data_IF_287241979639
#
_entry.id   IF_287241979639
#
_cell.length_a   1.000
_cell.length_b   1.000
_cell.length_c   1.000
_cell.angle_alpha   90.00
_cell.angle_beta   90.00
_cell.angle_gamma   90.00
#
_symmetry.space_group_name_H-M   'P 1'
#
loop_
_entity.id
_entity.type
_entity.pdbx_description
1 polymer ?
#
# COMPACT_ATOMS: atom_id res chain seq x y z
N UNK A 1 -4.27 10.12 -20.64
CA UNK A 1 -3.09 9.51 -20.57
C UNK A 1 -2.87 10.09 -19.25
N UNK A 2 -2.83 9.76 -18.79
CA UNK A 2 -1.67 10.30 -17.24
C UNK A 2 -0.41 10.17 -17.14
N UNK A 3 0.09 11.33 -16.50
CA UNK A 3 1.38 11.51 -16.37
C UNK A 3 2.33 10.22 -15.62
N UNK A 4 3.26 10.18 -16.21
CA UNK A 4 4.10 8.99 -15.73
C UNK A 4 5.88 9.14 -15.85
N UNK A 5 6.13 8.67 -14.37
CA UNK A 5 7.42 9.29 -13.55
C UNK A 5 7.80 7.73 -13.35
N UNK A 6 9.44 7.36 -13.49
CA UNK A 6 10.26 6.55 -13.14
C UNK A 6 11.42 6.82 -12.37
N UNK A 7 11.59 6.44 -11.52
CA UNK A 7 12.78 6.72 -10.26
C UNK A 7 13.71 5.54 -10.23
N UNK A 8 14.93 5.91 -11.07
CA UNK A 8 15.78 4.55 -10.58
C UNK A 8 17.34 5.26 -9.25
N UNK A 9 17.53 4.50 -8.58
CA UNK A 9 18.10 4.74 -7.37
C UNK A 9 19.38 3.52 -7.93
N UNK A 10 21.03 3.98 -8.12
CA UNK A 10 21.93 3.22 -8.29
C UNK A 10 22.20 2.48 -6.98
N UNK A 11 22.57 3.64 -6.01
CA UNK A 11 23.26 3.22 -5.09
C UNK A 11 22.47 3.87 -3.57
N UNK A 12 20.94 3.82 -3.82
CA UNK A 12 20.31 4.20 -2.96
C UNK A 12 18.44 3.95 -3.22
N UNK A 13 17.85 4.51 -2.43
CA UNK A 13 16.55 4.37 -2.75
C UNK A 13 15.92 5.24 -3.88
N UNK A 14 15.29 4.65 -4.77
CA UNK A 14 14.63 5.08 -6.10
C UNK A 14 13.88 6.34 -5.59
N UNK A 15 12.69 6.32 -4.99
CA UNK A 15 12.10 7.51 -3.99
C UNK A 15 12.03 7.74 -2.93
N UNK A 16 12.46 8.77 -2.24
CA UNK A 16 12.57 8.88 -0.89
C UNK A 16 12.19 10.53 -0.52
N UNK A 17 11.02 10.66 0.54
CA UNK A 17 10.12 11.70 0.74
C UNK A 17 9.90 12.13 2.23
N UNK A 18 8.99 12.99 2.62
CA UNK A 18 8.33 13.16 3.61
C UNK A 18 6.96 12.04 3.20
N UNK A 19 6.01 12.99 2.16
CA UNK A 19 4.94 12.47 1.69
C UNK A 19 5.20 12.34 0.52
N UNK A 20 4.22 11.44 -0.15
CA UNK A 20 3.88 11.07 -1.17
C UNK A 20 2.55 11.03 -1.71
N UNK A 21 1.89 12.09 -2.61
CA UNK A 21 0.82 12.08 -3.26
C UNK A 21 0.49 11.86 -4.94
N UNK A 22 0.46 11.06 -5.14
CA UNK A 22 0.03 10.92 -6.58
C UNK A 22 -1.25 11.28 -7.15
N UNK A 23 -1.29 11.59 -8.05
CA UNK A 23 -2.29 12.84 -8.67
C UNK A 23 -3.25 11.62 -9.30
N UNK A 24 -4.51 12.00 -9.64
CA UNK A 24 -5.83 11.04 -10.13
C UNK A 24 -5.08 10.86 -11.75
N UNK A 25 -4.67 9.20 -11.86
CA UNK A 25 -4.87 9.01 -13.27
C UNK A 25 -2.87 9.19 -13.67
N UNK A 26 -2.49 9.36 -12.75
CA UNK A 26 -1.12 9.55 -12.55
C UNK A 26 -0.35 7.97 -12.09
N UNK A 27 0.74 7.57 -12.66
CA UNK A 27 1.86 6.89 -12.36
C UNK A 27 3.26 6.45 -12.09
N UNK A 28 3.55 6.26 -11.15
CA UNK A 28 5.07 6.74 -10.75
C UNK A 28 5.38 5.12 -10.18
N UNK A 29 7.00 5.14 -10.54
CA UNK A 29 7.54 3.90 -10.39
C UNK A 29 8.98 3.93 -9.59
N UNK A 30 9.42 3.57 -8.65
CA UNK A 30 10.42 3.73 -8.00
C UNK A 30 11.01 2.57 -7.72
N UNK A 31 12.56 2.04 -8.07
CA UNK A 31 13.27 0.90 -7.86
C UNK A 31 14.87 1.69 -7.50
N UNK A 32 15.16 0.79 -6.66
CA UNK A 32 16.84 0.94 -5.76
C UNK A 32 17.34 -0.52 -4.60
N UNK A 33 18.31 0.05 -4.85
CA UNK A 33 19.39 -0.81 -3.74
C UNK A 33 18.72 -0.89 -2.61
N UNK A 34 18.64 0.19 -2.38
CA UNK A 34 17.91 0.53 -0.63
C UNK A 34 16.42 0.71 -0.49
N UNK A 35 15.76 -0.03 -1.23
CA UNK A 35 14.52 -0.01 -1.33
C UNK A 35 13.70 0.96 -2.85
N UNK A 36 12.95 0.46 -3.59
CA UNK A 36 11.98 1.00 -4.26
C UNK A 36 11.47 2.69 -3.97
N UNK A 37 10.83 2.51 -3.02
CA UNK A 37 9.82 4.03 -2.61
C UNK A 37 10.10 3.97 -0.97
N UNK A 38 9.75 5.07 -0.54
CA UNK A 38 9.86 5.69 1.34
C UNK A 38 9.41 6.67 1.35
N UNK A 39 8.19 6.58 1.90
CA UNK A 39 7.33 7.87 2.61
C UNK A 39 8.06 7.82 4.34
N UNK A 40 8.44 9.09 4.67
CA UNK A 40 8.50 8.99 6.34
C UNK A 40 7.02 9.29 7.16
N UNK A 41 6.14 9.48 6.29
CA UNK A 41 4.92 10.07 6.47
C UNK A 41 3.76 8.77 5.36
N UNK A 42 3.09 9.88 5.08
CA UNK A 42 1.53 9.53 4.45
C UNK A 42 1.90 9.26 3.11
N UNK A 43 1.63 8.01 2.54
CA UNK A 43 1.18 8.28 1.07
C UNK A 43 -0.52 8.37 0.55
N UNK A 44 -0.65 8.34 -0.33
CA UNK A 44 -1.99 9.08 -1.29
C UNK A 44 -1.86 8.69 -2.51
N UNK A 45 -2.88 8.18 -2.82
CA UNK A 45 -3.28 7.31 -4.71
C UNK A 45 -4.16 8.01 -4.63
N UNK A 46 -4.79 8.75 -5.49
CA UNK A 46 -5.46 9.45 -5.38
C UNK A 46 -6.52 8.57 -6.89
N UNK A 47 -7.91 8.43 -7.60
CA UNK A 47 -8.66 8.03 -7.87
C UNK A 47 -8.12 7.56 -9.23
N UNK A 48 -7.54 6.67 -9.78
CA UNK A 48 -7.07 5.81 -10.89
C UNK A 48 -5.60 5.98 -10.96
N UNK A 49 -4.77 6.35 -9.96
CA UNK A 49 -3.73 6.38 -9.72
C UNK A 49 -2.81 4.98 -9.28
N UNK A 50 -1.21 5.04 -9.71
CA UNK A 50 -0.52 4.33 -9.73
C UNK A 50 0.73 4.24 -9.03
N UNK A 51 0.98 3.55 -8.07
CA UNK A 51 2.27 2.89 -7.55
C UNK A 51 3.05 2.12 -7.51
N UNK A 52 4.17 1.55 -7.93
CA UNK A 52 5.16 0.67 -8.22
C UNK A 52 6.58 0.95 -7.35
N UNK A 53 7.07 -0.05 -6.53
CA UNK A 53 8.00 -0.22 -5.91
C UNK A 53 8.61 -0.93 -5.95
N UNK A 54 9.77 -1.44 -6.71
CA UNK A 54 11.04 -2.73 -7.17
C UNK A 54 12.09 -2.42 -5.94
N UNK A 55 12.67 -3.50 -5.37
CA UNK A 55 13.79 -3.78 -4.94
C UNK A 55 14.22 -4.98 -5.23
N UNK A 56 16.17 -5.44 -5.58
CA UNK A 56 16.51 -6.91 -5.55
C UNK A 56 17.39 -6.89 -4.44
N UNK A 57 17.33 -6.88 -3.02
CA UNK A 57 18.30 -6.45 -2.21
C UNK A 57 17.39 -6.65 -0.78
N UNK A 58 17.98 -6.58 -0.02
CA UNK A 58 17.82 -7.14 1.90
C UNK A 58 17.14 -5.74 1.93
N UNK A 59 16.01 -4.89 1.78
CA UNK A 59 15.35 -3.83 1.75
C UNK A 59 13.93 -3.75 1.44
N UNK A 60 13.26 -3.46 2.53
CA UNK A 60 11.87 -3.33 1.88
C UNK A 60 11.38 -2.65 0.55
N UNK A 61 10.48 -3.47 -0.81
CA UNK A 61 10.50 -2.71 -1.85
C UNK A 61 9.42 -1.41 -1.61
N UNK A 62 8.81 -1.28 -0.99
CA UNK A 62 7.93 0.18 -0.34
C UNK A 62 8.04 0.33 1.09
N UNK A 63 8.25 1.54 1.60
CA UNK A 63 7.67 1.66 3.46
C UNK A 63 7.44 2.90 3.64
N UNK A 64 6.46 2.97 4.00
CA UNK A 64 5.56 4.14 4.42
C UNK A 64 5.02 3.95 6.05
N UNK A 65 6.01 5.14 6.63
CA UNK A 65 6.08 5.26 7.95
C UNK A 65 4.10 5.94 8.39
N UNK A 66 3.40 6.38 8.26
CA UNK A 66 2.08 6.71 8.13
C UNK A 66 0.96 5.75 7.32
N UNK A 67 -0.02 6.42 6.91
CA UNK A 67 -0.62 5.96 6.22
C UNK A 67 -0.72 5.43 5.05
N UNK A 68 -1.23 4.78 4.36
CA UNK A 68 -1.37 4.64 2.72
C UNK A 68 -2.85 4.36 2.14
N UNK A 69 -2.87 5.72 1.46
CA UNK A 69 -4.52 5.51 1.05
C UNK A 69 -4.32 5.65 -0.06
N UNK A 70 -5.73 4.67 -0.54
CA UNK A 70 -5.93 4.66 -1.52
C UNK A 70 -7.57 4.86 -2.60
N UNK A 71 -7.46 5.27 -3.28
CA UNK A 71 -8.63 6.31 -3.46
C UNK A 71 -9.36 4.66 -4.72
N UNK A 72 -10.41 5.13 -5.27
CA UNK A 72 -11.46 4.00 -5.90
C UNK A 72 -9.87 3.87 -7.56
N UNK A 73 -10.57 2.72 -8.08
CA UNK A 73 -9.16 2.18 -9.06
C UNK A 73 -8.02 3.02 -9.05
N UNK A 74 -7.51 3.07 -8.02
CA UNK A 74 -5.78 3.16 -7.04
C UNK A 74 -5.20 1.70 -7.63
N UNK A 75 -4.05 1.73 -7.66
CA UNK A 75 -3.37 0.30 -8.22
C UNK A 75 -1.80 0.62 -7.33
N UNK A 76 -1.80 -0.26 -6.42
CA UNK A 76 -0.45 -0.28 -5.97
C UNK A 76 0.21 -1.74 -6.17
N UNK A 77 1.31 -1.94 -6.89
CA UNK A 77 2.03 -2.77 -7.45
C UNK A 77 3.78 -2.79 -6.40
N UNK A 78 4.00 -3.94 -5.49
CA UNK A 78 4.98 -3.89 -4.48
C UNK A 78 5.64 -5.32 -4.94
N UNK A 79 7.07 -5.43 -5.28
CA UNK A 79 8.09 -6.57 -5.58
C UNK A 79 9.28 -6.76 -4.37
N UNK A 80 9.65 -7.16 -3.85
CA UNK A 80 10.96 -7.41 -3.26
C UNK A 80 11.75 -9.26 -3.96
N UNK A 81 12.66 -9.13 -4.71
CA UNK A 81 13.09 -10.14 -5.08
C UNK A 81 14.27 -10.65 -4.06
N UNK A 82 14.50 -9.55 -2.59
CA UNK A 82 15.94 -10.46 -1.92
C UNK A 82 14.57 -11.41 -1.15
N UNK A 83 15.03 -10.56 0.47
CA UNK A 83 14.55 -11.47 1.65
C UNK A 83 13.88 -10.51 2.75
N UNK A 84 13.45 -9.01 1.99
CA UNK A 84 12.44 -8.45 3.25
C UNK A 84 10.94 -8.64 2.25
N UNK A 85 10.50 -7.88 3.47
CA UNK A 85 8.92 -7.67 2.70
C UNK A 85 8.94 -6.75 1.32
N UNK A 86 7.74 -6.80 0.36
CA UNK A 86 7.55 -6.47 -0.54
C UNK A 86 6.78 -5.05 0.07
N UNK A 87 6.15 -5.03 1.21
CA UNK A 87 5.99 -3.52 1.43
C UNK A 87 6.19 -3.49 3.33
N UNK A 88 6.18 -2.57 4.23
CA UNK A 88 6.01 -2.16 4.74
C UNK A 88 5.22 -0.94 5.25
N UNK A 89 4.04 -1.36 5.86
CA UNK A 89 2.99 -0.23 6.18
C UNK A 89 2.41 -0.32 7.09
N UNK A 90 1.93 1.36 7.80
CA UNK A 90 2.09 1.48 9.69
C UNK A 90 0.80 1.25 9.12
N UNK A 91 -0.69 1.93 8.23
CA UNK A 91 -1.58 1.34 8.08
C UNK A 91 -2.68 1.32 6.42
N UNK A 92 -2.85 1.18 6.33
CA UNK A 92 -3.88 0.99 5.10
C UNK A 92 -5.54 2.10 5.48
N UNK A 93 -5.69 2.55 4.51
CA UNK A 93 -6.72 3.28 4.60
C UNK A 93 -7.38 3.04 2.60
N UNK A 94 -8.89 2.12 2.41
CA UNK A 94 -8.79 1.80 0.99
C UNK A 94 -10.46 2.85 0.78
N UNK A 95 -10.38 3.16 0.13
CA UNK A 95 -11.98 3.70 -0.43
C UNK A 95 -12.37 3.26 -1.84
N UNK A 96 -13.26 2.36 -2.12
CA UNK A 96 -13.63 1.99 -3.40
C UNK A 96 -12.69 0.85 -3.55
N UNK A 97 -12.88 0.31 -4.88
CA UNK A 97 -12.25 -0.83 -5.72
C UNK A 97 -10.97 -0.53 -5.88
N UNK A 98 -9.89 -1.08 -4.82
CA UNK A 98 -8.16 -1.20 -5.88
C UNK A 98 -7.79 -2.66 -6.10
N UNK A 99 -6.93 -1.89 -6.62
CA UNK A 99 -5.66 -3.09 -7.18
C UNK A 99 -4.41 -2.92 -5.94
N UNK A 100 -4.11 -4.48 -5.30
CA UNK A 100 -2.69 -4.68 -4.66
C UNK A 100 -2.08 -5.71 -5.42
N UNK A 101 -1.33 -5.98 -5.79
CA UNK A 101 0.02 -6.87 -6.03
C UNK A 101 1.03 -6.64 -5.27
N UNK A 102 1.09 -7.73 -4.61
CA UNK A 102 2.34 -7.59 -3.82
C UNK A 102 3.20 -9.33 -3.31
N UNK A 103 4.34 -9.13 -3.91
CA UNK A 103 5.45 -10.16 -3.34
C UNK A 103 6.15 -9.60 -2.87
N UNK A 104 6.71 -10.61 -1.28
CA UNK A 104 7.63 -10.55 -0.65
C UNK A 104 8.96 -11.42 -0.85
N UNK A 105 9.92 -11.35 -0.38
CA UNK A 105 11.07 -12.33 -0.75
C UNK A 105 11.05 -12.99 0.17
N UNK A 106 12.27 -13.61 0.04
CA UNK A 106 12.52 -15.19 0.77
C UNK A 106 12.06 -15.52 2.13
N UNK A 107 12.18 -14.82 3.04
CA UNK A 107 11.90 -14.60 4.77
C UNK A 107 10.78 -13.92 5.08
N UNK A 108 10.33 -13.20 3.87
CA UNK A 108 8.99 -12.14 4.07
C UNK A 108 7.93 -12.46 4.12
N UNK A 109 6.80 -11.04 4.14
CA UNK A 109 5.80 -11.17 3.55
C UNK A 109 5.35 -10.19 2.45
N UNK A 110 4.27 -10.42 1.80
CA UNK A 110 4.12 -9.54 0.81
C UNK A 110 3.71 -8.03 1.00
N UNK A 111 3.28 -7.92 2.27
CA UNK A 111 2.87 -6.83 2.75
C UNK A 111 2.88 -7.31 4.65
N UNK A 112 3.43 -6.31 4.96
CA UNK A 112 3.58 -6.05 6.73
C UNK A 112 3.02 -4.80 6.80
N UNK A 113 2.36 -4.98 7.90
CA UNK A 113 0.98 -3.99 8.00
C UNK A 113 1.57 -3.81 9.60
N UNK A 114 1.59 -2.45 10.39
CA UNK A 114 1.69 -2.34 11.78
C UNK A 114 0.69 -2.27 12.63
N UNK A 115 -0.12 -1.50 12.25
CA UNK A 115 -1.74 -1.10 12.99
C UNK A 115 -2.88 -1.01 11.61
N UNK A 116 -3.71 -1.95 11.79
CA UNK A 116 -4.51 -2.29 10.83
C UNK A 116 -5.89 -2.34 11.80
N UNK A 117 -6.65 -1.73 11.73
CA UNK A 117 -8.08 -1.71 12.73
C UNK A 117 -9.20 -2.29 12.25
N UNK A 118 -9.10 -1.56 11.27
CA UNK A 118 -10.77 -2.09 9.76
C UNK A 118 -10.66 -3.49 9.09
N UNK A 119 -11.24 -3.72 8.72
CA UNK A 119 -11.19 -4.88 7.90
C UNK A 119 -10.89 -3.93 5.96
N UNK A 120 -10.34 -4.58 5.42
CA UNK A 120 -10.86 -4.16 3.97
C UNK A 120 -10.56 -5.19 2.70
N UNK A 121 -10.85 -4.79 1.68
CA UNK A 121 -10.63 -5.47 0.62
C UNK A 121 -10.13 -5.13 -0.63
N UNK A 122 -9.09 -5.89 -1.47
CA UNK A 122 -8.70 -5.49 -2.78
C UNK A 122 -8.70 -6.65 -3.83
N UNK A 123 -8.11 -5.97 -5.09
CA UNK A 123 -8.19 -7.03 -6.28
C UNK A 123 -7.27 -7.35 -6.27
N UNK A 124 -6.75 -8.27 -6.19
CA UNK A 124 -4.95 -8.76 -6.87
C UNK A 124 -5.05 -9.58 -5.58
N UNK A 125 -3.05 -9.61 -5.26
CA UNK A 125 -2.79 -10.79 -4.16
C UNK A 125 -1.73 -10.32 -3.43
N UNK A 126 -1.72 -10.95 -2.37
CA UNK A 126 -0.62 -11.17 -1.78
C UNK A 126 0.30 -12.11 -1.26
N UNK A 127 1.97 -12.54 -1.88
CA UNK A 127 2.29 -13.93 -1.54
C UNK A 127 3.79 -13.52 -0.90
N UNK A 128 4.73 -13.62 0.02
CA UNK A 128 3.12 -14.24 1.05
C UNK A 128 2.43 -13.71 1.82
N UNK A 129 1.29 -14.04 1.88
CA UNK A 129 0.62 -13.81 3.07
C UNK A 129 0.40 -12.44 3.69
N UNK A 130 -0.44 -11.28 3.69
CA UNK A 130 -0.12 -10.02 4.64
C UNK A 130 -0.31 -10.10 6.11
N UNK A 131 0.43 -9.48 6.39
CA UNK A 131 0.70 -9.91 8.30
C UNK A 131 -0.07 -8.78 8.55
N UNK A 132 -0.53 -8.51 9.91
CA UNK A 132 -0.71 -7.31 10.50
C UNK A 132 -0.10 -7.89 11.98
N UNK A 133 0.56 -6.73 12.51
CA UNK A 133 1.42 -6.66 13.49
C UNK A 133 0.34 -6.56 14.80
N UNK A 134 -0.51 -5.19 14.62
CA UNK A 134 -1.39 -4.82 15.49
C UNK A 134 -2.61 -4.64 14.99
N UNK A 135 -3.66 -4.94 15.90
CA UNK A 135 -5.26 -4.59 15.60
C UNK A 135 -5.68 -5.99 15.03
N UNK A 136 -7.16 -5.55 14.84
CA UNK A 136 -7.86 -7.00 14.67
C UNK A 136 -8.16 -6.79 13.25
N UNK A 137 -8.14 -5.78 12.00
CA UNK A 137 -8.24 -5.72 10.88
C UNK A 137 -7.54 -6.41 10.05
N UNK A 138 -7.86 -6.51 8.70
CA UNK A 138 -7.39 -7.31 7.83
C UNK A 138 -7.38 -6.75 6.46
N UNK A 139 -6.57 -7.30 5.45
CA UNK A 139 -6.95 -7.09 3.95
C UNK A 139 -7.42 -8.49 3.19
N UNK A 140 -8.18 -8.31 2.97
CA UNK A 140 -9.21 -9.42 1.94
C UNK A 140 -8.35 -9.55 0.41
N UNK A 141 -7.91 -10.34 -0.10
CA UNK A 141 -7.77 -10.24 -1.65
C UNK A 141 -8.46 -11.17 -2.10
N UNK A 142 -9.45 -10.12 -3.63
CA UNK A 142 -9.84 -11.43 -4.26
C UNK A 142 -9.44 -11.30 -5.76
N UNK A 143 -10.22 -11.73 -6.66
CA UNK A 143 -9.78 -11.59 -8.00
C UNK A 143 -10.43 -11.03 -8.97
N UNK A 144 -11.40 -10.67 -8.15
CA UNK A 144 -12.46 -9.29 -9.58
C UNK A 144 -13.25 -8.86 -8.02
N UNK A 145 -12.95 -7.36 -8.74
CA UNK A 145 -13.93 -6.18 -7.44
C UNK A 145 -15.63 -6.21 -7.35
N UNK A 146 -16.09 -7.11 -8.38
CA UNK A 146 -17.94 -7.78 -8.14
C UNK A 146 -17.48 -8.68 -6.90
N UNK A 147 -16.51 -9.17 -6.06
CA UNK A 147 -16.34 -10.07 -5.32
C UNK A 147 -15.98 -9.53 -3.77
N UNK A 148 -15.96 -8.17 -3.90
CA UNK A 148 -15.75 -7.33 -2.52
C UNK A 148 -17.55 -7.05 -2.59
N UNK A 149 -17.64 -7.39 -1.02
CA UNK A 149 -19.35 -6.93 -0.66
C UNK A 149 -19.79 -5.51 -0.51
N UNK A 150 -20.74 -5.39 -0.65
CA UNK A 150 -21.35 -3.63 -0.57
C UNK A 150 -21.27 -3.24 0.62
N UNK A 151 -20.98 -3.89 1.93
CA UNK A 151 -20.80 -3.39 3.11
C UNK A 151 -19.67 -4.06 3.43
N UNK A 152 -18.63 -4.42 3.79
CA UNK A 152 -17.63 -4.36 4.58
C UNK A 152 -17.50 -5.07 6.36
N UNK A 153 -17.98 -6.43 6.24
CA UNK A 153 -18.16 -6.31 7.82
C UNK A 153 -16.90 -6.15 8.81
N UNK A 154 -16.61 -5.24 10.43
CA UNK A 154 -15.85 -4.34 10.78
C UNK A 154 -15.42 -5.45 11.95
N UNK A 155 -14.41 -5.66 12.20
CA UNK A 155 -14.00 -6.27 13.71
C UNK A 155 -14.69 -5.93 14.93
N UNK A 156 -14.45 -6.85 15.88
CA UNK A 156 -15.55 -6.53 17.18
C UNK A 156 -15.01 -5.94 17.58
N UNK A 157 -15.50 -4.23 18.00
CA UNK A 157 -15.09 -3.04 18.58
C UNK A 157 -14.57 -2.16 17.72
N UNK A 158 -14.55 -2.17 16.42
CA UNK A 158 -14.20 -1.02 16.08
C UNK A 158 -15.32 0.13 16.06
N UNK A 159 -14.70 0.99 15.98
CA UNK A 159 -15.45 2.36 16.23
C UNK A 159 -14.92 3.15 15.15
N UNK A 160 -15.97 3.71 13.79
CA UNK A 160 -15.45 4.21 12.85
C UNK A 160 -15.17 6.10 13.42
N UNK A 161 -14.31 6.15 12.88
CA UNK A 161 -13.73 7.95 13.71
C UNK A 161 -14.62 8.75 12.83
N UNK A 162 -15.68 8.94 13.39
CA UNK A 162 -16.35 9.92 12.68
C UNK A 162 -15.99 11.14 12.45
N UNK A 163 -15.38 11.92 11.17
CA UNK A 163 -14.96 13.16 11.17
C UNK A 163 -15.54 14.31 12.13
N UNK A 164 -15.33 14.76 12.99
CA UNK A 164 -15.90 15.32 14.19
C UNK A 164 -15.81 16.72 12.92
N UNK A 165 -16.99 17.32 12.20
CA UNK A 165 -17.26 18.66 11.75
C UNK A 165 -17.11 19.62 12.87
N UNK A 166 -15.94 19.93 12.75
CA UNK A 166 -15.85 21.49 14.10
C UNK A 166 -17.03 22.58 13.06
N UNK A 167 -18.33 22.33 13.51
CA UNK A 167 -19.61 23.48 13.33
C UNK A 167 -18.88 25.05 13.95
N UNK A 168 -18.19 25.91 13.29
CA UNK A 168 -18.06 27.03 14.18
C UNK A 168 -18.96 27.88 13.66
#
# INVERSE_FOLDING_TARGET
>A
AGDSLVCKGSNGRGIDAEDITIKAGASVSGEGVLGGVNSRSDITLEKGASLAAYTDENYNALKCDGQLSMADGSALTVENRGRYHGAEIYEFAIEGAVSINAAGGSEATGLFITEQHSNMYAVGSCKPEARVENGKGRITFVDDASKIPAEIPQPDGYIEETAETEEQ
#
